data_IF_522326950862
#
_entry.id   IF_522326950862
#
_cell.length_a   1.000
_cell.length_b   1.000
_cell.length_c   1.000
_cell.angle_alpha   90.00
_cell.angle_beta   90.00
_cell.angle_gamma   90.00
#
_symmetry.space_group_name_H-M   'P 1'
#
loop_
_entity.id
_entity.type
_entity.pdbx_description
1 polymer ?
#
# COMPACT_ATOMS: atom_id res chain seq x y z
N UNK A 1 -1.17 -14.39 -14.24
CA UNK A 1 -0.89 -13.07 -13.74
C UNK A 1 -1.96 -12.64 -12.47
N UNK A 2 -1.27 -12.40 -11.54
CA UNK A 2 -2.24 -12.31 -10.49
C UNK A 2 -3.04 -10.82 -10.77
N UNK A 3 -4.19 -10.72 -11.03
CA UNK A 3 -5.35 -9.34 -11.46
C UNK A 3 -5.17 -8.49 -10.17
N UNK A 4 -4.51 -7.08 -10.55
CA UNK A 4 -4.47 -6.48 -9.31
C UNK A 4 -5.82 -5.49 -9.89
N UNK A 5 -6.93 -5.40 -8.58
CA UNK A 5 -7.73 -4.09 -8.38
C UNK A 5 -7.67 -3.19 -7.95
N UNK A 6 -7.04 -2.23 -8.86
CA UNK A 6 -6.42 -0.20 -8.67
C UNK A 6 -7.17 0.11 -9.20
N UNK A 7 -7.38 1.15 -8.21
CA UNK A 7 -8.52 1.99 -8.72
C UNK A 7 -7.78 3.30 -8.13
N UNK A 8 -7.59 4.52 -9.14
CA UNK A 8 -6.83 5.68 -8.95
C UNK A 8 -7.38 7.18 -8.83
N UNK A 9 -8.44 6.99 -8.84
CA UNK A 9 -9.16 7.96 -8.92
C UNK A 9 -9.36 8.33 -7.74
N UNK A 10 -10.17 9.44 -6.80
CA UNK A 10 -10.10 10.21 -5.74
C UNK A 10 -11.02 9.58 -5.29
N UNK A 11 -11.94 8.67 -4.22
CA UNK A 11 -13.08 7.92 -3.79
C UNK A 11 -13.54 8.57 -2.81
N UNK A 12 -13.09 9.22 -2.48
CA UNK A 12 -13.87 10.54 -0.90
C UNK A 12 -13.52 12.20 -1.48
N UNK A 13 -12.63 12.28 -1.84
CA UNK A 13 -12.48 14.07 -2.30
C UNK A 13 -12.14 14.83 -1.31
N UNK A 14 -12.30 15.95 -0.84
CA UNK A 14 -11.77 16.79 0.23
C UNK A 14 -12.89 17.40 1.01
N UNK A 15 -12.63 17.36 2.64
CA UNK A 15 -13.72 17.50 3.51
C UNK A 15 -14.94 16.70 3.90
N UNK A 16 -14.61 15.30 3.29
CA UNK A 16 -15.19 13.98 3.46
C UNK A 16 -14.42 13.17 4.63
N UNK A 17 -15.08 12.75 5.85
CA UNK A 17 -14.54 11.84 6.72
C UNK A 17 -14.41 10.07 6.02
N UNK A 18 -13.40 9.55 6.15
CA UNK A 18 -12.81 8.39 5.76
C UNK A 18 -13.07 6.89 6.72
N UNK A 19 -14.17 6.04 7.00
CA UNK A 19 -13.64 4.99 7.16
C UNK A 19 -13.00 3.96 6.95
N UNK A 20 -12.01 4.37 7.50
CA UNK A 20 -10.62 3.05 6.75
C UNK A 20 -11.40 1.70 7.11
N UNK A 21 -11.69 0.84 8.03
CA UNK A 21 -11.70 -0.01 8.86
C UNK A 21 -13.16 -0.87 7.73
N UNK A 22 -14.09 0.23 7.72
CA UNK A 22 -15.48 -0.24 7.08
C UNK A 22 -14.64 -0.32 5.00
N UNK A 23 -14.13 0.12 4.93
CA UNK A 23 -13.32 -0.21 3.56
C UNK A 23 -12.49 -1.14 3.29
N UNK A 24 -11.85 -1.61 4.48
CA UNK A 24 -10.77 -2.47 4.64
C UNK A 24 -11.72 -4.13 4.34
N UNK A 25 -12.99 -4.41 5.45
CA UNK A 25 -13.98 -5.12 5.71
C UNK A 25 -14.62 -5.28 4.64
N UNK A 26 -14.80 -4.39 3.56
CA UNK A 26 -16.38 -4.29 2.65
C UNK A 26 -14.89 -5.19 1.26
N UNK A 27 -13.67 -5.14 1.08
CA UNK A 27 -12.67 -5.41 0.04
C UNK A 27 -11.97 -7.01 0.36
N UNK A 28 -11.63 -7.59 -0.94
CA UNK A 28 -10.87 -8.70 -0.72
C UNK A 28 -9.14 -8.38 -1.09
N UNK A 29 -8.22 -9.18 -0.55
CA UNK A 29 -6.83 -9.31 -0.84
C UNK A 29 -7.18 -8.89 -2.61
N UNK A 30 -6.13 -8.19 -2.86
CA UNK A 30 -5.31 -7.33 -3.92
C UNK A 30 -6.25 -5.96 -4.42
N UNK A 31 -7.01 -5.94 -3.99
CA UNK A 31 -7.67 -4.25 -3.94
C UNK A 31 -6.83 -3.30 -3.49
N UNK A 32 -6.83 -2.05 -4.39
CA UNK A 32 -6.59 -0.99 -3.49
C UNK A 32 -6.91 0.03 -4.42
N UNK A 33 -6.88 1.22 -3.53
CA UNK A 33 -8.41 2.93 -3.69
C UNK A 33 -7.42 3.88 -3.56
N UNK A 34 -7.46 4.91 -4.01
CA UNK A 34 -6.87 6.11 -3.84
C UNK A 34 -8.25 6.84 -3.20
N UNK A 35 -7.88 6.85 -1.94
CA UNK A 35 -8.66 7.40 -0.73
C UNK A 35 -8.84 8.71 -1.29
N UNK A 36 -8.00 10.03 -1.30
CA UNK A 36 -8.04 11.45 -1.54
C UNK A 36 -6.35 11.83 -1.86
N UNK A 37 -6.47 12.64 -2.37
CA UNK A 37 -5.15 13.76 -2.90
C UNK A 37 -5.27 14.81 -2.04
N UNK A 38 -3.64 14.78 -1.72
CA UNK A 38 -2.76 15.73 -0.55
C UNK A 38 -1.73 16.01 -1.24
N UNK A 39 -2.02 17.33 -1.64
CA UNK A 39 -1.09 18.35 -2.58
C UNK A 39 -0.71 16.99 -4.09
N UNK A 40 0.63 17.14 -4.11
CA UNK A 40 0.94 16.22 -5.01
C UNK A 40 1.02 14.91 -4.54
N UNK A 41 0.64 14.18 -3.43
CA UNK A 41 0.48 13.14 -3.07
C UNK A 41 -0.75 12.30 -3.13
N UNK A 42 -0.61 10.82 -3.10
CA UNK A 42 -2.03 10.10 -2.90
C UNK A 42 -2.10 9.58 -1.31
N UNK A 43 -3.03 9.56 -0.68
CA UNK A 43 -3.45 8.51 0.59
C UNK A 43 -3.99 7.38 -0.33
N UNK A 44 -3.14 6.08 -0.20
CA UNK A 44 -3.78 5.04 -0.67
C UNK A 44 -4.43 3.76 0.02
N UNK A 45 -5.04 3.74 0.03
CA UNK A 45 -5.41 2.01 0.73
C UNK A 45 -5.47 0.93 0.35
N UNK A 46 -4.51 0.19 0.60
CA UNK A 46 -4.54 -1.60 -0.31
C UNK A 46 -4.93 -2.38 0.81
N UNK A 47 -4.90 -3.55 0.17
CA UNK A 47 -5.82 -4.41 0.83
C UNK A 47 -5.37 -5.85 0.31
N UNK A 48 -4.33 -6.41 0.72
CA UNK A 48 -3.15 -7.23 0.23
C UNK A 48 -2.89 -8.73 0.71
N UNK A 49 -2.94 -9.77 -0.08
CA UNK A 49 -2.29 -11.33 0.44
C UNK A 49 -1.65 -11.75 -0.58
N UNK A 50 -0.70 -12.12 -0.26
CA UNK A 50 0.62 -12.47 -1.61
C UNK A 50 1.79 -11.52 -1.87
N UNK A 51 2.09 -11.61 -2.79
CA UNK A 51 3.69 -10.93 -3.48
C UNK A 51 3.06 -10.33 -4.78
N UNK A 52 3.61 -9.24 -4.21
CA UNK A 52 3.86 -8.11 -5.62
C UNK A 52 5.14 -8.34 -6.43
N UNK A 53 4.79 -8.14 -7.36
CA UNK A 53 5.68 -7.85 -8.38
C UNK A 53 7.10 -6.70 -7.95
N UNK A 54 7.88 -7.22 -8.21
CA UNK A 54 9.43 -6.09 -8.49
C UNK A 54 8.81 -5.07 -9.13
N UNK A 55 8.66 -3.63 -8.37
CA UNK A 55 8.95 -2.57 -9.10
C UNK A 55 9.83 -1.83 -8.67
N UNK A 56 9.94 -0.02 -9.35
CA UNK A 56 10.17 0.89 -8.79
C UNK A 56 9.21 2.27 -9.39
N UNK A 57 9.21 3.57 -8.72
CA UNK A 57 8.59 4.50 -8.82
C UNK A 57 9.50 5.66 -9.21
N UNK A 58 9.37 6.26 -10.72
CA UNK A 58 10.64 7.33 -11.17
C UNK A 58 10.50 8.27 -10.66
N UNK A 59 9.37 8.94 -10.14
CA UNK A 59 9.53 10.06 -9.56
C UNK A 59 8.53 10.76 -7.96
N UNK A 60 8.11 9.55 -7.27
CA UNK A 60 7.51 9.61 -6.18
C UNK A 60 8.35 8.73 -5.38
N UNK A 61 8.36 8.48 -4.23
CA UNK A 61 8.75 8.36 -2.94
C UNK A 61 7.59 7.46 -2.87
N UNK A 62 7.37 6.39 -2.18
CA UNK A 62 6.53 5.14 -1.42
C UNK A 62 6.72 5.22 -0.03
N UNK A 63 5.58 5.50 0.75
CA UNK A 63 5.25 5.31 2.05
C UNK A 63 4.19 3.63 2.27
N UNK A 64 4.58 3.20 3.39
CA UNK A 64 4.00 2.22 3.80
C UNK A 64 3.53 2.05 5.09
N UNK A 65 2.48 2.33 5.71
CA UNK A 65 1.89 2.33 7.15
C UNK A 65 1.27 1.05 7.19
N UNK A 66 1.28 -0.24 8.00
CA UNK A 66 0.97 -1.21 8.34
C UNK A 66 -0.44 -0.62 9.45
N UNK A 67 -1.91 -1.38 8.21
CA UNK A 67 -2.93 -0.99 9.71
C UNK A 67 -3.27 -2.25 10.48
N UNK A 68 -3.38 -3.25 9.63
CA UNK A 68 -3.43 -4.73 10.33
C UNK A 68 -2.35 -5.50 9.38
N UNK A 69 -2.28 -6.86 9.82
CA UNK A 69 -1.68 -8.08 9.40
C UNK A 69 -0.20 -7.57 9.56
N UNK A 70 0.85 -8.12 8.11
CA UNK A 70 2.63 -8.14 8.06
C UNK A 70 2.76 -7.68 6.93
N UNK A 71 3.58 -6.74 6.99
CA UNK A 71 3.96 -6.34 5.75
C UNK A 71 5.36 -6.84 5.56
N UNK A 72 5.48 -7.59 4.36
CA UNK A 72 7.21 -7.72 4.23
C UNK A 72 7.63 -6.94 2.96
N UNK A 73 8.83 -5.67 3.00
CA UNK A 73 9.37 -5.33 2.14
C UNK A 73 10.73 -5.58 1.85
N UNK A 74 10.56 -6.26 0.16
CA UNK A 74 12.20 -7.01 -0.16
C UNK A 74 12.65 -5.90 -1.25
N UNK A 75 14.22 -5.10 -1.23
CA UNK A 75 14.51 -3.78 -1.17
C UNK A 75 16.13 -4.92 -1.78
N UNK A 76 16.24 -4.17 -3.34
CA UNK A 76 17.03 -4.77 -3.80
C UNK A 76 18.60 -4.14 -2.77
N UNK A 77 19.23 -5.58 -2.89
CA UNK A 77 20.47 -5.45 -2.32
C UNK A 77 20.52 -5.36 -0.94
N UNK A 78 19.34 -5.28 -0.35
CA UNK A 78 19.22 -5.11 1.31
C UNK A 78 18.26 -6.10 2.10
N UNK A 79 18.18 -6.05 3.14
CA UNK A 79 17.96 -7.10 3.73
C UNK A 79 16.34 -6.53 4.02
N UNK A 80 15.87 -7.69 3.90
CA UNK A 80 14.16 -7.64 3.48
C UNK A 80 13.38 -6.79 5.43
N UNK A 81 12.54 -5.99 4.92
CA UNK A 81 11.77 -5.55 6.31
C UNK A 81 10.65 -5.93 6.04
N UNK A 82 10.52 -6.11 7.63
CA UNK A 82 9.35 -6.37 8.15
C UNK A 82 8.40 -5.75 8.63
N UNK A 83 7.30 -5.38 8.63
CA UNK A 83 6.69 -4.22 9.04
C UNK A 83 5.33 -5.06 9.75
N UNK A 84 5.19 -4.66 11.76
CA UNK A 84 4.29 -5.40 12.04
C UNK A 84 2.91 -4.11 11.94
N UNK A 85 1.95 -4.56 12.35
CA UNK A 85 0.70 -2.81 12.58
C UNK A 85 1.31 -1.77 13.11
N UNK A 86 1.21 -0.36 13.01
CA UNK A 86 0.80 0.74 13.31
C UNK A 86 2.96 0.89 12.82
N UNK A 87 3.33 0.44 11.97
CA UNK A 87 4.73 0.49 11.87
C UNK A 87 5.19 1.08 10.34
N UNK A 88 5.41 2.14 10.10
CA UNK A 88 6.14 2.24 8.51
C UNK A 88 7.30 2.15 8.21
N UNK A 89 7.45 2.62 6.36
CA UNK A 89 8.56 2.89 6.24
C UNK A 89 8.56 3.43 4.63
N UNK A 90 9.82 3.93 4.24
CA UNK A 90 9.32 4.89 2.70
C UNK A 90 10.82 4.13 2.24
N UNK A 91 9.96 4.22 0.97
CA UNK A 91 10.99 3.66 -0.14
C UNK A 91 11.26 4.50 -0.98
N UNK A 92 12.27 5.31 -1.28
CA UNK A 92 12.41 6.64 -2.08
C UNK A 92 12.97 6.05 -3.45
N UNK A 93 12.30 6.90 -4.33
CA UNK A 93 12.21 7.09 -5.92
C UNK A 93 13.44 6.28 -6.72
N UNK A 94 12.97 5.50 -7.66
CA UNK A 94 14.47 4.91 -8.08
C UNK A 94 14.38 3.73 -7.58
N UNK A 95 13.99 3.54 -5.92
CA UNK A 95 14.44 1.78 -5.57
C UNK A 95 13.97 0.99 -5.75
N UNK A 96 14.43 -0.30 -6.80
CA UNK A 96 13.59 -1.51 -6.74
C UNK A 96 13.19 -2.34 -5.86
N UNK A 97 11.77 -2.58 -5.66
CA UNK A 97 11.40 -3.27 -4.63
C UNK A 97 10.61 -4.03 -4.69
N UNK A 98 9.92 -4.77 -3.54
CA UNK A 98 8.54 -5.48 -3.48
C UNK A 98 8.04 -5.90 -2.10
N UNK A 99 6.32 -5.57 -2.57
CA UNK A 99 6.29 -5.85 -1.32
C UNK A 99 5.23 -7.71 -1.12
N UNK A 100 5.15 -7.76 -0.07
CA UNK A 100 4.52 -9.15 0.22
C UNK A 100 4.02 -9.12 1.76
N UNK A 101 3.02 -10.07 1.79
CA UNK A 101 1.66 -10.24 2.55
C UNK A 101 1.76 -11.45 3.11
N UNK A 102 2.33 -11.83 3.99
CA UNK A 102 1.87 -13.56 4.00
C UNK A 102 0.85 -13.96 4.49
N UNK A 103 0.34 -12.79 4.94
CA UNK A 103 -1.32 -12.93 5.56
C UNK A 103 -2.10 -11.56 5.01
N UNK A 104 -3.43 -11.83 4.83
CA UNK A 104 -4.25 -10.36 5.20
C UNK A 104 -3.95 -9.26 5.66
N UNK A 105 -3.22 -8.35 4.89
CA UNK A 105 -2.73 -7.13 5.25
C UNK A 105 -3.21 -5.66 4.74
N UNK A 106 -3.62 -4.79 5.99
CA UNK A 106 -4.06 -3.36 5.27
C UNK A 106 -3.12 -2.86 5.46
N UNK A 107 -2.60 -1.67 4.34
CA UNK A 107 -1.42 -0.74 4.19
C UNK A 107 -2.23 0.51 3.59
N UNK A 108 -1.29 1.67 4.13
CA UNK A 108 -1.77 3.14 3.47
C UNK A 108 -0.53 3.25 3.04
#
# INVERSE_FOLDING_TARGET
>A
MTAYDIHLDDKYGSLSPIDIPAEIASHEPWWNQTLTTVNDAVIRLGVLEGDFHWHHHTDTDEFFLVLSGQLLIDVEGRVTVVLEPHQGYTVPRGVEHRTRAPVRTAIV
#
